data_IF_898709474114
#
_entry.id   IF_898709474114
#
_cell.length_a   1.000
_cell.length_b   1.000
_cell.length_c   1.000
_cell.angle_alpha   90.00
_cell.angle_beta   90.00
_cell.angle_gamma   90.00
#
_symmetry.space_group_name_H-M   'P 1'
#
loop_
_entity.id
_entity.type
_entity.pdbx_description
1 polymer ?
#
# COMPACT_ATOMS: atom_id res chain seq x y z
N UNK A 1 -18.09 31.73 5.83
CA UNK A 1 -18.37 30.06 6.03
C UNK A 1 -16.81 29.12 5.78
N UNK A 2 -16.77 28.70 7.20
CA UNK A 2 -15.77 28.19 6.69
C UNK A 2 -15.82 26.49 6.03
N UNK A 3 -15.41 26.23 5.18
CA UNK A 3 -14.86 24.79 4.51
C UNK A 3 -13.83 24.68 5.27
N UNK A 4 -13.83 23.69 6.43
CA UNK A 4 -13.12 22.83 7.28
C UNK A 4 -12.66 21.35 6.76
N UNK A 5 -11.93 21.70 5.17
CA UNK A 5 -11.21 20.40 4.48
C UNK A 5 -10.63 19.35 5.77
N UNK A 6 -11.22 18.74 6.01
CA UNK A 6 -10.93 17.65 7.24
C UNK A 6 -9.57 16.89 6.37
N UNK A 7 -8.43 17.42 6.47
CA UNK A 7 -7.27 16.65 5.91
C UNK A 7 -7.57 15.31 5.78
N UNK A 8 -7.52 14.83 4.73
CA UNK A 8 -7.94 13.36 3.94
C UNK A 8 -7.12 12.03 4.98
N UNK A 9 -8.16 11.59 5.83
CA UNK A 9 -6.91 10.18 6.99
C UNK A 9 -5.49 10.11 6.31
N UNK A 10 -5.49 9.80 4.97
CA UNK A 10 -4.66 9.20 4.25
C UNK A 10 -3.54 10.46 3.52
N UNK A 11 -3.61 11.81 4.49
CA UNK A 11 -2.49 12.84 3.80
C UNK A 11 -1.57 12.81 5.15
N UNK A 12 -1.82 12.26 6.30
CA UNK A 12 -1.23 11.73 7.24
C UNK A 12 0.14 11.26 7.08
N UNK A 13 0.39 10.63 5.62
CA UNK A 13 1.22 10.17 5.03
C UNK A 13 2.64 10.95 4.78
N UNK A 14 2.25 12.24 5.37
CA UNK A 14 3.09 13.22 4.86
C UNK A 14 4.61 13.45 5.24
N UNK A 15 4.73 12.30 6.11
CA UNK A 15 6.24 11.97 6.75
C UNK A 15 6.72 10.51 6.17
N UNK A 16 6.57 9.98 4.98
CA UNK A 16 7.26 8.82 4.48
C UNK A 16 8.57 9.02 4.40
N UNK A 17 9.62 8.53 5.48
CA UNK A 17 11.21 8.76 5.28
C UNK A 17 11.66 8.62 3.85
N UNK A 18 11.17 7.34 2.82
CA UNK A 18 11.63 6.60 1.91
C UNK A 18 10.52 6.78 0.63
N UNK A 19 11.40 7.22 -0.11
CA UNK A 19 10.16 7.40 -1.52
C UNK A 19 11.24 6.60 -3.19
N UNK A 20 10.22 5.23 -3.43
CA UNK A 20 10.73 4.72 -4.46
C UNK A 20 9.88 5.89 -5.68
N UNK A 21 10.68 6.43 -6.63
CA UNK A 21 10.21 7.45 -7.63
C UNK A 21 9.63 6.66 -8.29
N UNK A 22 8.79 7.16 -9.67
CA UNK A 22 8.10 6.95 -10.19
C UNK A 22 8.90 6.08 -11.32
N UNK A 23 10.05 6.50 -11.66
CA UNK A 23 11.08 6.32 -12.51
C UNK A 23 12.19 5.43 -11.74
N UNK A 24 12.03 4.95 -11.08
CA UNK A 24 12.65 3.89 -10.27
C UNK A 24 12.28 2.17 -10.28
N UNK A 25 13.20 1.34 -10.34
CA UNK A 25 13.14 -0.09 -10.71
C UNK A 25 13.71 -0.36 -9.77
N UNK A 26 13.51 -1.35 -8.75
CA UNK A 26 13.78 -1.99 -7.69
C UNK A 26 13.52 -3.56 -7.59
N UNK A 27 14.23 -4.50 -7.26
CA UNK A 27 14.31 -5.76 -7.55
C UNK A 27 14.87 -6.45 -6.03
N UNK A 28 14.45 -6.92 -4.82
CA UNK A 28 15.20 -7.96 -4.02
C UNK A 28 14.33 -7.28 -2.69
N UNK A 29 15.34 -7.13 -1.28
CA UNK A 29 14.24 -7.47 -0.47
C UNK A 29 14.06 -5.84 -0.15
N UNK A 30 13.93 -5.11 0.56
CA UNK A 30 13.59 -3.61 0.87
C UNK A 30 13.39 -3.48 2.50
N UNK A 31 13.70 -2.93 2.96
CA UNK A 31 13.59 -2.81 4.59
C UNK A 31 13.17 -1.54 5.31
N UNK A 32 12.51 -1.15 5.63
CA UNK A 32 12.40 0.88 6.29
C UNK A 32 11.74 0.45 7.28
N UNK A 33 12.57 1.24 8.29
CA UNK A 33 12.05 1.90 9.65
C UNK A 33 10.93 2.83 9.23
N UNK A 34 9.94 2.96 9.56
CA UNK A 34 9.10 3.84 9.44
C UNK A 34 8.46 3.78 7.91
N UNK A 35 7.89 4.36 7.22
CA UNK A 35 7.09 4.17 6.01
C UNK A 35 7.70 4.39 4.91
N UNK A 36 7.16 3.99 4.08
CA UNK A 36 8.10 3.76 2.41
C UNK A 36 6.70 4.31 1.32
N UNK A 37 6.78 5.27 0.66
CA UNK A 37 5.70 5.43 -0.97
C UNK A 37 6.57 4.68 -2.08
N UNK A 38 5.82 4.28 -2.69
CA UNK A 38 6.25 3.41 -3.71
C UNK A 38 5.28 3.85 -4.93
N UNK A 39 5.85 4.73 -5.92
CA UNK A 39 5.67 5.32 -7.38
C UNK A 39 5.79 4.78 -8.64
N UNK A 40 6.79 3.90 -8.80
CA UNK A 40 7.58 3.09 -9.47
C UNK A 40 7.37 1.71 -9.62
N UNK A 41 8.62 0.30 -9.84
CA UNK A 41 8.03 -0.68 -10.15
C UNK A 41 9.06 -1.33 -9.21
N UNK A 42 8.42 -2.09 -8.15
CA UNK A 42 9.41 -2.86 -7.00
C UNK A 42 8.67 -4.97 -7.17
N UNK A 43 9.67 -5.39 -7.34
CA UNK A 43 9.74 -6.61 -7.21
C UNK A 43 10.59 -7.22 -6.09
N UNK A 44 9.88 -8.22 -5.51
CA UNK A 44 10.81 -8.97 -4.83
C UNK A 44 9.81 -9.32 -2.90
N UNK A 45 10.61 -8.33 -1.94
CA UNK A 45 9.87 -8.15 -0.75
C UNK A 45 9.87 -6.52 -0.22
N UNK A 46 9.13 -6.56 0.54
CA UNK A 46 8.81 -4.88 1.20
C UNK A 46 8.52 -4.89 2.60
N UNK A 47 9.11 -4.83 3.26
CA UNK A 47 9.09 -4.61 4.61
C UNK A 47 8.51 -3.10 5.54
N UNK A 48 7.90 -2.70 6.01
CA UNK A 48 7.71 -1.70 6.68
C UNK A 48 7.45 -1.64 7.94
N UNK A 49 8.12 -1.18 8.65
CA UNK A 49 7.43 -0.90 10.41
C UNK A 49 6.24 -0.17 10.39
N UNK A 50 5.83 0.78 9.87
CA UNK A 50 4.95 1.74 9.92
C UNK A 50 3.86 1.64 8.63
N UNK A 51 3.93 2.28 7.36
CA UNK A 51 2.98 2.65 6.57
C UNK A 51 3.72 1.99 5.03
N UNK A 52 3.01 1.11 4.25
CA UNK A 52 3.69 0.90 2.80
C UNK A 52 2.35 1.71 1.85
N UNK A 53 2.71 2.80 1.19
CA UNK A 53 1.92 3.61 0.15
C UNK A 53 2.42 2.97 -1.23
N UNK A 54 1.08 2.54 -1.56
CA UNK A 54 1.52 2.26 -3.13
C UNK A 54 1.01 3.15 -4.31
N UNK A 55 1.14 3.83 -5.16
CA UNK A 55 0.65 4.94 -5.84
C UNK A 55 0.09 4.53 -6.46
N UNK A 56 -0.66 5.40 -7.67
CA UNK A 56 -1.88 4.92 -8.48
C UNK A 56 -1.04 4.33 -9.98
N UNK A 57 0.33 5.18 -9.96
CA UNK A 57 1.10 4.25 -11.12
C UNK A 57 2.08 3.22 -10.83
N UNK A 58 2.06 3.05 -10.13
CA UNK A 58 2.94 1.82 -9.24
C UNK A 58 2.45 0.52 -10.20
N UNK A 59 3.67 -0.35 -10.22
CA UNK A 59 3.25 -1.78 -10.12
C UNK A 59 4.07 -2.20 -9.63
N UNK A 60 3.56 -3.66 -8.41
CA UNK A 60 4.46 -4.03 -7.25
C UNK A 60 4.10 -5.59 -7.60
N UNK A 61 5.25 -6.33 -7.64
CA UNK A 61 5.28 -7.71 -7.55
C UNK A 61 6.25 -8.01 -6.91
N UNK A 62 5.99 -7.57 -5.31
CA UNK A 62 6.55 -7.97 -4.15
C UNK A 62 5.93 -8.12 -2.81
N UNK A 63 6.04 -9.19 -2.04
CA UNK A 63 5.50 -9.30 -0.48
C UNK A 63 5.30 -7.77 0.12
N UNK A 64 4.15 -7.57 0.40
CA UNK A 64 4.05 -6.55 1.20
C UNK A 64 4.03 -6.92 2.96
N UNK A 65 4.97 -6.34 3.57
CA UNK A 65 4.75 -6.33 5.09
C UNK A 65 4.80 -5.22 6.12
N UNK A 66 3.88 -4.71 6.47
CA UNK A 66 4.07 -3.29 7.51
C UNK A 66 2.35 -3.54 8.53
N UNK A 67 2.31 -2.00 9.65
CA UNK A 67 1.06 -2.19 9.97
C UNK A 67 0.16 -1.68 9.09
N UNK A 68 0.39 -1.27 8.17
CA UNK A 68 -0.65 -0.51 7.60
C UNK A 68 -0.29 -0.42 5.75
N UNK A 69 -1.10 -1.02 5.17
CA UNK A 69 -0.94 -0.91 3.69
C UNK A 69 -2.02 -0.19 2.55
N UNK A 70 -1.64 0.91 2.04
CA UNK A 70 -2.60 1.76 1.45
C UNK A 70 -2.34 1.40 -0.58
N UNK A 71 -3.21 1.05 -0.95
CA UNK A 71 -3.00 0.76 -2.76
C UNK A 71 -3.95 1.83 -3.55
N UNK A 72 -3.29 2.18 -3.86
CA UNK A 72 -3.76 2.70 -5.37
C UNK A 72 -3.08 2.59 -6.71
N UNK A 73 -2.41 1.96 -6.74
CA UNK A 73 -1.80 1.18 -7.83
C UNK A 73 -2.19 -0.27 -7.96
N UNK A 74 -1.68 -1.24 -8.74
CA UNK A 74 -1.78 -2.81 -9.31
C UNK A 74 -0.58 -3.04 -8.09
N UNK A 75 -0.80 -4.20 -8.00
CA UNK A 75 -0.12 -5.08 -6.96
C UNK A 75 -0.32 -6.56 -7.31
N UNK A 76 0.41 -7.08 -7.45
CA UNK A 76 0.87 -8.82 -7.50
C UNK A 76 1.33 -9.21 -6.98
N UNK A 77 1.04 -9.30 -5.56
CA UNK A 77 1.88 -10.19 -4.26
C UNK A 77 0.96 -10.77 -3.34
N UNK A 78 1.36 -11.60 -2.39
CA UNK A 78 0.34 -11.35 -0.68
C UNK A 78 1.14 -9.91 0.15
N UNK A 79 -0.17 -9.35 0.41
CA UNK A 79 -0.16 -8.71 1.08
C UNK A 79 -1.01 -9.05 2.71
N UNK A 80 0.45 -8.72 3.69
CA UNK A 80 0.05 -8.81 5.30
C UNK A 80 0.03 -7.30 6.21
N UNK A 81 -0.81 -7.10 6.39
CA UNK A 81 -0.62 -5.85 7.37
C UNK A 81 -1.86 -5.94 8.25
N UNK A 82 -1.40 -5.30 9.47
CA UNK A 82 -2.68 -4.82 9.97
C UNK A 82 -3.98 -4.53 9.67
N UNK A 83 -3.48 -3.00 9.01
CA UNK A 83 -4.32 -2.72 8.25
C UNK A 83 -4.41 -2.54 6.69
N UNK A 84 -5.10 -3.01 5.91
CA UNK A 84 -5.24 -2.67 4.51
C UNK A 84 -6.62 -2.14 3.72
N UNK A 85 -5.88 -0.72 3.40
CA UNK A 85 -6.90 0.15 2.19
C UNK A 85 -6.71 -0.04 0.87
N UNK A 86 -7.66 -0.28 0.31
CA UNK A 86 -7.37 -0.03 -1.23
C UNK A 86 -8.14 0.85 -1.63
N UNK A 87 -7.68 1.85 -2.20
CA UNK A 87 -7.87 3.26 -2.62
C UNK A 87 -8.65 3.21 -3.86
N UNK A 88 -9.18 3.99 -4.75
CA UNK A 88 -9.61 4.58 -5.77
C UNK A 88 -8.50 4.21 -6.64
N UNK A 89 -9.26 3.17 -7.64
CA UNK A 89 -8.31 2.69 -8.85
C UNK A 89 -7.28 1.69 -8.29
N UNK A 90 -7.56 1.17 -6.82
CA UNK A 90 -6.37 -0.14 -6.48
C UNK A 90 -6.42 -1.40 -7.37
N UNK A 91 -5.65 -2.24 -8.21
CA UNK A 91 -5.77 -3.24 -8.27
C UNK A 91 -5.37 -4.62 -7.86
N UNK A 92 -5.68 -5.39 -7.08
CA UNK A 92 -5.01 -6.15 -6.06
C UNK A 92 -5.01 -7.78 -6.52
N UNK A 93 -3.75 -8.63 -6.94
CA UNK A 93 -4.02 -10.11 -7.26
C UNK A 93 -2.95 -10.60 -6.36
N UNK A 94 -4.06 -11.37 -5.63
CA UNK A 94 -2.75 -11.82 -4.36
C UNK A 94 -3.93 -11.92 -2.97
N UNK A 95 -3.18 -12.95 -2.11
CA UNK A 95 -3.75 -12.94 -0.42
C UNK A 95 -3.63 -12.35 -0.06
N UNK A 96 -4.92 -11.21 0.98
CA UNK A 96 -4.74 -10.58 1.75
C UNK A 96 -4.75 -11.45 3.57
N UNK A 97 -3.88 -11.11 4.33
CA UNK A 97 -3.95 -11.03 5.73
C UNK A 97 -4.30 -10.13 6.53
N UNK A 98 -4.96 -9.81 6.86
CA UNK A 98 -5.22 -8.11 7.28
C UNK A 98 -6.31 -8.61 9.02
N UNK A 99 -6.03 -7.59 9.96
CA UNK A 99 -7.23 -7.07 11.33
C UNK A 99 -8.36 -5.98 10.51
N UNK A 100 -8.16 -5.40 9.90
CA UNK A 100 -8.67 -4.16 8.91
C UNK A 100 -8.90 -4.53 7.74
N UNK A 101 -9.68 -4.58 6.75
CA UNK A 101 -9.73 -4.50 5.50
C UNK A 101 -10.85 -2.71 4.94
N UNK A 102 -10.30 -2.20 3.83
CA UNK A 102 -10.98 -1.39 3.44
C UNK A 102 -10.89 -1.07 2.25
N UNK A 103 -11.93 -0.88 1.33
CA UNK A 103 -12.13 -0.37 -0.18
C UNK A 103 -12.86 0.16 -1.13
N UNK A 104 -12.24 1.71 -1.35
CA UNK A 104 -13.48 2.00 -1.89
C UNK A 104 -13.73 1.91 -3.26
N UNK A 105 -14.74 2.96 -4.07
CA UNK A 105 -15.46 2.77 -5.40
C UNK A 105 -14.30 2.61 -6.34
N UNK A 106 -14.38 1.62 -7.13
CA UNK A 106 -13.52 2.02 -8.45
C UNK A 106 -11.93 0.71 -7.83
N UNK A 107 -12.01 -0.04 -7.01
CA UNK A 107 -11.19 -0.58 -6.28
C UNK A 107 -11.50 -2.39 -6.78
N UNK A 108 -10.53 -2.67 -7.19
CA UNK A 108 -10.73 -4.56 -7.54
C UNK A 108 -9.56 -5.45 -6.60
N UNK A 109 -10.27 -6.53 -6.36
CA UNK A 109 -9.48 -7.23 -5.10
C UNK A 109 -9.75 -8.80 -5.89
N UNK A 110 -8.37 -9.72 -6.26
CA UNK A 110 -8.93 -11.12 -6.96
C UNK A 110 -7.99 -11.70 -5.97
N UNK A 111 -8.28 -12.62 -5.11
CA UNK A 111 -6.94 -13.32 -4.08
C UNK A 111 -8.33 -14.15 -2.74
N UNK A 112 -7.54 -14.95 -1.81
CA UNK A 112 -8.20 -15.01 -0.59
C UNK A 112 -7.75 -14.11 0.54
N UNK A 113 -8.81 -13.61 0.81
CA UNK A 113 -9.40 -12.27 2.32
C UNK A 113 -9.09 -12.87 3.72
N UNK A 114 -8.06 -13.02 4.32
CA UNK A 114 -7.95 -13.47 5.42
C UNK A 114 -8.11 -12.61 6.58
N UNK A 115 -9.39 -12.79 7.51
CA UNK A 115 -9.52 -11.42 8.63
C UNK A 115 -9.26 -12.25 9.90
N UNK A 116 -7.88 -11.48 10.38
CA UNK A 116 -7.53 -11.99 11.74
C UNK A 116 -8.46 -11.19 12.47
N UNK A 117 -8.62 -12.07 13.98
CA UNK A 117 -9.02 -12.09 15.10
C UNK A 117 -8.11 -10.60 16.13
#
# INVERSE_FOLDING_TARGET
MFTSRKPDPWQRAASAQTVLAAQSNFNGTLRVEGSVRIEGTCAGEVHATATIFVGSQAQVSAALHAQQVLIAGTVRAPVQAQVVGLLSGAHVFGNITTREFSSEEDSSFQGELLLLE
#
